data_IF_290769891840
#
_entry.id   IF_290769891840
#
_cell.length_a   1.000
_cell.length_b   1.000
_cell.length_c   1.000
_cell.angle_alpha   90.00
_cell.angle_beta   90.00
_cell.angle_gamma   90.00
#
_symmetry.space_group_name_H-M   'P 1'
#
loop_
_entity.id
_entity.type
_entity.pdbx_description
1 polymer ?
#
# COMPACT_ATOMS: atom_id res chain seq x y z
N UNK A 1 -11.40 4.49 -13.05
CA UNK A 1 -11.97 5.91 -12.86
C UNK A 1 -11.23 6.50 -11.26
N UNK A 2 -11.66 5.28 -10.11
CA UNK A 2 -11.06 6.01 -8.82
C UNK A 2 -9.52 5.77 -8.62
N UNK A 3 -9.03 5.07 -9.29
CA UNK A 3 -7.42 4.81 -9.62
C UNK A 3 -6.34 5.73 -9.95
N UNK A 4 -7.15 5.93 -11.26
CA UNK A 4 -6.64 7.27 -12.00
C UNK A 4 -6.91 8.62 -11.47
N UNK A 5 -8.06 8.80 -10.70
CA UNK A 5 -8.35 9.75 -9.84
C UNK A 5 -7.10 10.23 -8.67
N UNK A 6 -7.07 8.92 -7.55
CA UNK A 6 -6.60 9.07 -6.72
C UNK A 6 -5.06 9.09 -7.44
N UNK A 7 -4.29 9.06 -7.95
CA UNK A 7 -3.14 9.14 -8.78
C UNK A 7 -3.03 10.66 -8.42
N UNK A 8 -3.98 11.25 -9.04
CA UNK A 8 -4.11 12.89 -9.00
C UNK A 8 -3.93 13.57 -7.68
N UNK A 9 -4.99 12.74 -6.90
CA UNK A 9 -5.76 13.38 -5.69
C UNK A 9 -4.61 13.64 -4.73
N UNK A 10 -4.26 12.26 -4.47
CA UNK A 10 -2.88 11.50 -3.61
C UNK A 10 -1.59 12.14 -3.75
N UNK A 11 -1.31 12.02 -4.83
CA UNK A 11 0.14 12.63 -5.66
C UNK A 11 0.17 14.48 -5.09
N UNK A 12 -1.26 15.20 -5.29
CA UNK A 12 -1.62 16.49 -5.29
C UNK A 12 -1.37 16.62 -3.42
N UNK A 13 -1.91 15.55 -2.57
CA UNK A 13 -2.00 15.74 -1.38
C UNK A 13 -0.71 15.45 -0.92
N UNK A 14 0.22 14.87 -1.49
CA UNK A 14 1.41 14.13 -1.08
C UNK A 14 2.38 15.27 -1.16
N UNK A 15 2.10 16.17 -2.15
CA UNK A 15 3.38 17.24 -1.82
C UNK A 15 3.15 18.41 -0.99
N UNK A 16 1.78 18.13 -0.61
CA UNK A 16 1.15 19.35 0.52
C UNK A 16 1.55 18.82 1.97
N UNK A 17 1.32 17.36 2.34
CA UNK A 17 1.02 16.87 3.79
C UNK A 17 2.55 16.21 3.93
N UNK A 18 3.51 16.30 2.94
CA UNK A 18 4.48 15.23 2.75
C UNK A 18 4.57 13.59 2.81
N UNK A 19 5.42 13.21 1.65
CA UNK A 19 5.30 12.40 1.09
C UNK A 19 5.52 11.08 2.08
N UNK A 20 6.04 11.31 3.53
CA UNK A 20 6.18 9.91 4.36
C UNK A 20 4.80 9.97 5.02
N UNK A 21 4.26 11.36 5.33
CA UNK A 21 3.13 11.37 6.16
C UNK A 21 1.70 10.92 5.44
N UNK A 22 1.84 10.89 3.86
CA UNK A 22 0.78 10.18 2.82
C UNK A 22 0.91 8.74 2.93
N UNK A 23 2.17 8.15 2.96
CA UNK A 23 2.01 6.65 3.09
C UNK A 23 1.58 6.39 4.93
N UNK A 24 1.95 6.83 5.69
CA UNK A 24 1.67 6.24 6.98
C UNK A 24 0.06 6.73 6.90
N UNK A 25 -0.96 7.27 6.10
CA UNK A 25 -2.21 7.35 5.91
C UNK A 25 -2.57 6.48 5.06
N UNK A 26 -1.66 5.95 3.88
CA UNK A 26 -1.93 4.58 3.22
C UNK A 26 -2.13 4.08 4.13
N UNK A 27 -1.15 3.40 5.25
CA UNK A 27 -1.23 1.84 5.47
C UNK A 27 -2.15 2.32 6.71
N UNK A 28 -2.12 3.01 7.36
CA UNK A 28 -3.36 3.31 9.20
C UNK A 28 -4.70 3.73 8.31
N UNK A 29 -5.27 4.30 7.21
CA UNK A 29 -6.29 3.99 6.36
C UNK A 29 -6.72 2.66 6.10
N UNK A 30 -5.61 2.08 4.98
CA UNK A 30 -5.99 0.68 4.96
C UNK A 30 -6.34 -0.07 5.50
N UNK A 31 -5.46 -0.55 6.94
CA UNK A 31 -5.58 -1.20 7.79
C UNK A 31 -6.81 -0.91 8.49
N UNK A 32 -7.86 0.22 8.96
CA UNK A 32 -8.95 0.46 9.19
C UNK A 32 -9.94 0.12 8.07
N UNK A 33 -9.56 -0.06 7.01
CA UNK A 33 -10.84 -0.35 5.71
C UNK A 33 -10.73 -1.76 5.73
N UNK A 34 -9.77 -2.01 5.76
CA UNK A 34 -9.81 -3.67 5.94
C UNK A 34 -10.18 -4.14 6.96
N UNK A 35 -10.42 -3.98 8.23
CA UNK A 35 -10.70 -4.12 9.22
C UNK A 35 -12.45 -4.06 9.23
N UNK A 36 -12.90 -3.01 8.48
CA UNK A 36 -14.15 -2.73 8.37
C UNK A 36 -15.02 -3.34 7.39
N UNK A 37 -14.40 -3.86 5.84
CA UNK A 37 -14.90 -4.74 4.96
C UNK A 37 -15.84 -6.07 5.64
N UNK A 38 -15.21 -6.87 6.71
CA UNK A 38 -16.02 -8.03 7.07
C UNK A 38 -17.23 -7.16 7.63
N UNK A 39 -17.34 -6.58 8.46
CA UNK A 39 -18.44 -5.74 9.08
C UNK A 39 -19.22 -5.03 8.17
N UNK A 40 -18.92 -4.26 7.13
CA UNK A 40 -20.10 -3.79 6.50
C UNK A 40 -20.97 -4.67 5.30
N UNK A 41 -19.69 -6.54 5.13
CA UNK A 41 -20.25 -7.51 4.86
C UNK A 41 -21.42 -8.21 5.22
N UNK A 42 -20.96 -8.34 6.63
CA UNK A 42 -22.43 -8.41 7.81
C UNK A 42 -23.32 -7.96 7.94
N UNK A 43 -23.01 -6.92 7.90
CA UNK A 43 -24.56 -6.16 7.70
C UNK A 43 -25.03 -5.64 6.75
N UNK A 44 -24.51 -6.24 5.35
CA UNK A 44 -25.36 -6.44 4.38
C UNK A 44 -25.57 -4.62 3.92
N UNK A 45 -24.86 -3.87 3.82
CA UNK A 45 -24.71 -2.92 3.35
C UNK A 45 -23.91 -2.55 2.11
N UNK A 46 -24.72 -2.70 0.88
CA UNK A 46 -23.31 -2.89 -0.44
C UNK A 46 -23.06 -1.12 -0.33
N UNK A 47 -23.40 -0.36 -0.07
CA UNK A 47 -22.93 0.65 -0.28
C UNK A 47 -21.77 0.92 0.79
N UNK A 48 -21.64 1.00 2.10
CA UNK A 48 -20.32 0.72 2.45
C UNK A 48 -19.61 -0.50 2.42
N UNK A 49 -20.10 -1.18 1.72
CA UNK A 49 -18.82 -2.25 0.89
C UNK A 49 -17.93 -1.75 0.07
N UNK A 50 -18.72 -1.27 -1.09
CA UNK A 50 -18.51 -0.49 -2.20
C UNK A 50 -17.61 0.92 -2.56
N UNK A 51 -18.10 1.43 -0.87
CA UNK A 51 -17.46 2.42 -1.00
C UNK A 51 -15.78 2.53 -0.34
N UNK A 52 -15.96 1.60 0.81
CA UNK A 52 -14.25 0.73 1.31
C UNK A 52 -13.58 0.63 -0.04
N UNK A 53 -13.90 -0.20 -0.84
CA UNK A 53 -12.83 -0.54 -2.37
C UNK A 53 -12.71 0.41 -3.20
N UNK A 54 -13.72 1.37 -3.25
CA UNK A 54 -13.48 2.70 -3.93
C UNK A 54 -12.57 3.45 -3.45
N UNK A 55 -12.35 3.73 -2.11
CA UNK A 55 -11.20 4.11 -1.03
C UNK A 55 -9.75 3.75 -1.60
N UNK A 56 -9.79 2.20 -1.23
CA UNK A 56 -8.59 1.26 -0.92
C UNK A 56 -8.15 1.73 -2.31
N UNK A 57 -9.12 1.20 -3.61
CA UNK A 57 -8.34 1.59 -4.87
C UNK A 57 -7.87 2.81 -5.52
N UNK A 58 -8.69 4.09 -5.00
CA UNK A 58 -7.39 5.10 -4.73
C UNK A 58 -6.57 4.97 -4.10
N UNK A 59 -6.25 4.70 -2.65
CA UNK A 59 -4.98 4.47 -2.50
C UNK A 59 -4.26 4.07 -2.90
N UNK A 60 -4.53 2.85 -3.99
CA UNK A 60 -3.71 1.89 -4.86
C UNK A 60 -2.61 2.94 -6.10
N UNK A 61 -3.82 3.52 -6.47
CA UNK A 61 -3.41 4.65 -7.60
C UNK A 61 -2.15 5.60 -7.09
N UNK A 62 -2.78 6.34 -6.11
CA UNK A 62 -1.94 7.55 -5.23
C UNK A 62 -0.30 6.52 -4.59
N UNK A 63 -0.30 5.58 -4.04
CA UNK A 63 1.03 4.81 -4.12
C UNK A 63 1.98 4.73 -5.09
N UNK A 64 1.39 4.13 -6.17
CA UNK A 64 2.42 4.35 -7.06
C UNK A 64 2.27 5.35 -7.95
N UNK A 65 1.47 6.70 -7.66
CA UNK A 65 2.03 8.11 -8.33
C UNK A 65 3.33 8.37 -7.39
N UNK A 66 3.44 8.17 -5.94
CA UNK A 66 3.90 9.20 -5.03
C UNK A 66 5.08 8.35 -4.41
N UNK A 67 5.51 7.12 -5.05
CA UNK A 67 7.28 6.03 -5.22
C UNK A 67 7.97 6.59 -5.49
N UNK A 68 7.91 7.28 -6.66
CA UNK A 68 9.27 7.62 -7.30
C UNK A 68 9.75 8.33 -6.74
N UNK A 69 8.93 9.52 -5.93
CA UNK A 69 9.28 11.29 -5.94
C UNK A 69 9.61 10.89 -4.18
N UNK A 70 8.85 9.93 -3.53
CA UNK A 70 8.88 9.57 -2.11
C UNK A 70 10.68 8.56 -2.24
N UNK A 71 10.93 7.95 -2.74
CA UNK A 71 11.94 7.22 -2.88
C UNK A 71 13.34 8.19 -3.00
N UNK A 72 12.62 9.18 -4.10
CA UNK A 72 14.54 10.57 -4.45
C UNK A 72 14.33 11.54 -3.02
N UNK A 73 13.61 11.75 -2.29
CA UNK A 73 13.50 12.28 -1.02
C UNK A 73 14.00 11.67 -0.49
N UNK A 74 13.95 10.21 -0.17
CA UNK A 74 14.88 9.41 0.94
C UNK A 74 16.17 9.22 0.64
N UNK A 75 16.43 8.83 -0.57
CA UNK A 75 17.34 7.90 -1.21
C UNK A 75 18.63 8.74 -2.20
N UNK A 76 17.51 10.35 -2.42
CA UNK A 76 18.16 11.10 -3.05
C UNK A 76 18.60 10.70 -4.72
N UNK A 77 18.59 11.71 -5.87
CA UNK A 77 18.45 11.69 -7.37
C UNK A 77 19.32 10.50 -7.92
N UNK A 78 20.35 9.85 -7.25
CA UNK A 78 21.37 9.31 -8.56
C UNK A 78 21.14 7.99 -8.30
N UNK A 79 20.20 6.83 -7.82
CA UNK A 79 20.07 5.94 -7.72
C UNK A 79 18.35 5.54 -7.62
N UNK A 80 17.47 6.18 -8.07
CA UNK A 80 16.05 6.17 -7.76
C UNK A 80 15.40 5.31 -8.64
N UNK A 81 16.57 5.28 -9.89
CA UNK A 81 15.76 4.23 -11.20
C UNK A 81 16.28 2.73 -10.22
N UNK A 82 17.42 2.51 -9.88
CA UNK A 82 17.47 1.50 -9.56
C UNK A 82 16.87 0.84 -8.56
N UNK A 83 17.00 1.38 -7.49
CA UNK A 83 15.72 1.52 -6.31
C UNK A 83 14.86 1.19 -6.74
N UNK A 84 13.90 1.65 -7.67
CA UNK A 84 12.26 1.32 -8.18
C UNK A 84 12.67 0.64 -8.66
N UNK A 85 13.15 0.04 -9.67
CA UNK A 85 13.25 -1.23 -10.20
C UNK A 85 13.30 -2.42 -9.75
N UNK A 86 14.09 -2.67 -8.37
CA UNK A 86 14.33 -3.83 -7.08
C UNK A 86 12.96 -3.47 -6.61
N UNK A 87 12.31 -2.75 -6.27
CA UNK A 87 10.81 -2.30 -5.74
C UNK A 87 10.03 -2.74 -6.47
N UNK A 88 9.67 -2.87 -7.67
CA UNK A 88 8.83 -2.98 -8.90
C UNK A 88 9.07 -5.22 -8.98
N UNK A 89 10.18 -5.33 -8.94
CA UNK A 89 10.28 -6.68 -8.51
C UNK A 89 10.12 -7.89 -7.30
N UNK A 90 10.02 -6.70 -6.22
CA UNK A 90 9.14 -7.07 -5.42
C UNK A 90 7.78 -6.87 -5.40
N UNK A 91 7.41 -5.74 -5.84
CA UNK A 91 5.75 -5.99 -6.13
C UNK A 91 5.16 -6.98 -7.12
N UNK A 92 5.69 -7.25 -8.35
CA UNK A 92 5.39 -8.70 -9.00
C UNK A 92 5.42 -9.91 -8.38
N UNK A 93 6.52 -10.18 -7.49
CA UNK A 93 6.61 -11.39 -6.62
C UNK A 93 5.03 -11.06 -5.25
N UNK A 94 5.17 -10.37 -4.56
CA UNK A 94 3.53 -9.81 -4.32
C UNK A 94 2.45 -10.49 -5.01
N UNK A 95 2.55 -9.73 -6.13
CA UNK A 95 1.26 -10.00 -6.94
C UNK A 95 1.07 -10.99 -7.32
N UNK A 96 2.24 -12.27 -7.63
CA UNK A 96 2.17 -13.59 -7.74
C UNK A 96 1.97 -14.41 -6.87
N UNK A 97 2.56 -14.09 -5.48
CA UNK A 97 2.27 -14.95 -4.55
C UNK A 97 0.88 -14.54 -3.68
N UNK A 98 0.25 -13.51 -3.89
CA UNK A 98 -0.70 -12.76 -3.05
C UNK A 98 -2.31 -13.27 -3.19
N UNK A 99 -2.40 -13.71 -4.51
CA UNK A 99 -3.30 -14.29 -4.83
C UNK A 99 -3.50 -15.71 -4.53
N UNK A 100 -2.56 -16.25 -4.52
CA UNK A 100 -2.28 -17.69 -4.18
C UNK A 100 -2.48 -18.29 -2.85
N UNK A 101 -2.14 -17.29 -1.84
CA UNK A 101 -1.75 -17.14 -0.67
C UNK A 101 -3.44 -16.93 0.10
N UNK A 102 -4.29 -16.22 -0.51
CA UNK A 102 -5.41 -15.22 -0.66
C UNK A 102 -6.33 -16.38 -0.65
N UNK A 103 -6.29 -17.62 -1.60
CA UNK A 103 -7.38 -18.79 -2.10
C UNK A 103 -7.14 -19.95 -1.54
N UNK A 104 -5.66 -20.13 -0.78
CA UNK A 104 -5.26 -21.54 -0.07
C UNK A 104 -5.83 -21.07 1.30
N UNK A 105 -5.93 -19.76 1.86
CA UNK A 105 -6.34 -19.72 3.38
C UNK A 105 -8.00 -19.71 2.95
N UNK A 106 -8.30 -19.21 2.32
CA UNK A 106 -9.96 -18.86 1.72
C UNK A 106 -10.56 -20.94 1.54
N UNK A 107 -9.64 -21.68 0.55
CA UNK A 107 -9.74 -22.76 0.78
C UNK A 107 -9.68 -23.41 1.99
N UNK A 108 -8.56 -23.40 2.61
CA UNK A 108 -8.27 -23.71 3.85
C UNK A 108 -9.56 -23.78 5.08
N UNK A 109 -10.06 -22.52 5.09
CA UNK A 109 -11.50 -22.10 5.90
C UNK A 109 -12.83 -23.00 5.98
N UNK A 110 -13.05 -22.95 4.10
CA UNK A 110 -13.94 -23.46 3.44
C UNK A 110 -13.78 -25.10 4.22
N UNK A 111 -12.82 -26.21 4.08
CA UNK A 111 -12.92 -27.40 4.02
C UNK A 111 -13.04 -27.61 5.78
N UNK A 112 -12.77 -26.42 6.21
CA UNK A 112 -12.80 -26.54 7.86
C UNK A 112 -14.12 -26.11 8.32
N UNK A 113 -15.15 -26.15 7.22
CA UNK A 113 -17.03 -25.99 7.60
C UNK A 113 -17.25 -24.39 7.81
N UNK A 114 -16.25 -23.18 7.50
CA UNK A 114 -16.69 -21.58 7.31
C UNK A 114 -17.29 -21.87 5.79
N UNK A 115 -18.75 -21.04 6.16
CA UNK A 115 -19.56 -20.61 5.13
C UNK A 115 -18.25 -20.02 4.02
N UNK A 116 -19.13 -20.38 3.02
CA UNK A 116 -17.73 -19.14 1.81
C UNK A 116 -18.45 -18.09 2.11
N UNK A 117 -18.84 -17.62 2.47
CA UNK A 117 -19.57 -15.92 2.82
C UNK A 117 -18.26 -15.55 3.49
N UNK A 118 -18.23 -16.01 4.65
CA UNK A 118 -16.76 -15.42 5.86
C UNK A 118 -15.77 -16.09 4.89
N UNK A 119 -15.50 -16.96 4.55
CA UNK A 119 -14.17 -17.66 4.43
C UNK A 119 -12.92 -16.37 3.86
N UNK A 120 -13.79 -15.27 3.30
CA UNK A 120 -12.88 -13.72 3.11
C UNK A 120 -12.26 -13.09 4.83
N UNK A 121 -13.09 -13.25 5.39
CA UNK A 121 -13.62 -12.49 6.79
C UNK A 121 -11.11 -12.32 7.26
N UNK A 122 -11.08 -13.75 7.53
CA UNK A 122 -9.96 -13.87 8.05
C UNK A 122 -8.94 -13.72 7.14
N UNK A 123 -8.99 -13.93 5.55
CA UNK A 123 -8.02 -13.03 4.93
C UNK A 123 -7.77 -11.75 4.50
N UNK A 124 -8.91 -10.77 4.51
CA UNK A 124 -9.24 -9.31 5.13
C UNK A 124 -8.76 -8.78 6.22
N UNK A 125 -8.33 -9.90 8.04
CA UNK A 125 -7.35 -9.28 8.64
C UNK A 125 -6.42 -9.56 8.42
N UNK A 126 -5.74 -10.55 8.12
CA UNK A 126 -4.81 -10.75 7.93
C UNK A 126 -4.18 -9.56 6.82
N UNK A 127 -4.91 -9.03 6.02
CA UNK A 127 -3.90 -7.66 5.00
C UNK A 127 -4.35 -6.51 5.73
N UNK A 128 -5.07 -6.71 7.10
CA UNK A 128 -4.89 -5.13 7.76
C UNK A 128 -3.55 -5.62 8.97
N UNK A 129 -3.48 -6.71 9.03
CA UNK A 129 -2.18 -7.45 9.69
C UNK A 129 -0.81 -7.26 8.80
N UNK A 130 -0.51 -7.26 7.49
CA UNK A 130 0.24 -6.51 6.32
C UNK A 130 0.31 -5.95 6.57
N UNK A 131 -0.38 -4.77 6.47
CA UNK A 131 -0.68 -3.70 6.35
C UNK A 131 0.37 -2.95 7.58
N UNK A 132 -0.02 -2.56 9.17
CA UNK A 132 1.06 -2.85 10.36
C UNK A 132 2.00 -3.35 9.80
N UNK A 133 2.31 -4.20 9.54
CA UNK A 133 3.86 -4.73 9.24
C UNK A 133 4.25 -3.44 8.67
N UNK A 134 3.68 -3.24 7.64
CA UNK A 134 4.61 -2.04 6.22
C UNK A 134 4.57 -0.76 7.14
N UNK A 135 3.45 -0.95 7.75
CA UNK A 135 3.63 0.55 8.49
C UNK A 135 4.80 0.87 9.75
N UNK A 136 5.07 -0.29 9.97
CA UNK A 136 6.43 -0.22 10.99
C UNK A 136 7.36 -0.17 10.25
N UNK A 137 8.03 -1.12 8.78
CA UNK A 137 8.53 -1.13 8.05
C UNK A 137 8.88 0.53 7.77
N UNK A 138 7.80 1.37 7.37
CA UNK A 138 7.78 2.78 6.76
C UNK A 138 8.29 3.59 7.52
N UNK A 139 7.83 3.45 9.02
CA UNK A 139 8.29 4.30 10.39
C UNK A 139 10.07 4.04 10.89
N UNK A 140 10.79 2.84 10.18
CA UNK A 140 12.20 2.32 10.37
C UNK A 140 12.53 3.12 9.22
N UNK A 141 12.07 3.36 7.77
CA UNK A 141 12.67 4.24 7.04
C UNK A 141 13.13 5.57 7.33
N UNK A 142 14.67 5.27 7.14
CA UNK A 142 14.91 6.80 7.28
C UNK A 142 15.70 7.43 6.05
N UNK A 143 15.76 8.67 6.29
CA UNK A 143 16.93 9.31 4.83
C UNK A 143 18.05 8.72 5.09
N UNK A 144 18.69 8.56 3.80
CA UNK A 144 19.86 8.57 3.63
C UNK A 144 20.94 9.22 4.43
N UNK A 145 22.09 8.82 4.99
CA UNK A 145 22.87 9.58 5.71
C UNK A 145 23.62 10.77 4.60
N UNK A 146 24.31 11.96 5.27
CA UNK A 146 23.92 12.95 4.04
C UNK A 146 25.67 12.81 3.22
N UNK A 147 26.34 11.75 3.79
CA UNK A 147 27.55 11.49 2.80
C UNK A 147 27.45 10.62 1.53
N UNK A 148 25.93 10.14 1.91
CA UNK A 148 25.77 9.26 0.26
C UNK A 148 24.57 10.23 -0.35
N UNK A 149 24.43 11.87 -0.07
CA UNK A 149 23.60 12.38 -0.45
C UNK A 149 24.80 13.32 -1.10
N UNK A 150 25.34 13.00 -2.45
CA UNK A 150 26.58 13.83 -2.81
C UNK A 150 25.25 15.52 -3.53
N UNK A 151 26.18 16.22 -2.80
CA UNK A 151 25.53 17.14 -2.95
C UNK A 151 25.76 18.18 -4.99
N UNK A 152 24.63 18.62 -5.18
CA UNK A 152 23.80 18.57 -6.84
C UNK A 152 24.99 19.42 -7.38
N UNK A 153 25.98 19.81 -6.57
CA UNK A 153 26.88 20.78 -7.38
C UNK A 153 28.03 19.53 -7.91
N UNK A 154 28.32 18.84 -7.24
CA UNK A 154 29.40 17.18 -7.85
C UNK A 154 28.80 16.84 -8.96
N UNK A 155 27.86 16.94 -9.43
CA UNK A 155 27.04 16.34 -10.91
C UNK A 155 27.17 17.38 -12.44
N UNK A 156 27.74 18.68 -11.50
CA UNK A 156 27.96 19.47 -13.15
C UNK A 156 29.66 19.88 -12.93
N UNK A 157 30.21 19.03 -12.44
CA UNK A 157 32.04 19.09 -12.53
C UNK A 157 32.36 17.46 -13.12
#
# INVERSE_FOLDING_TARGET
>A
LFNMLGRFFWASTSDLIGRKATYCVFFLLGMALYALVPTAAKVGSIATFVLCYLVIISMYGGGFATIPAYLRDVFGVRYVGAIHGRLLTAWSAAGVLGPVLVNYIRQYQIEHGVPKADAYNVTMYIMAGLLLLGLVCNLLMRAVHERYVLDARAMRA
#
